data_IF_036873019325
#
_entry.id   IF_036873019325
#
_cell.length_a   1.000
_cell.length_b   1.000
_cell.length_c   1.000
_cell.angle_alpha   90.00
_cell.angle_beta   90.00
_cell.angle_gamma   90.00
#
_symmetry.space_group_name_H-M   'P 1'
#
loop_
_entity.id
_entity.type
_entity.pdbx_description
1 polymer ?
#
# COMPACT_ATOMS: atom_id res chain seq x y z
N UNK A 1 14.57 -10.05 -20.87
CA UNK A 1 13.72 -9.78 -21.30
C UNK A 1 12.71 -10.15 -20.26
N UNK A 2 12.07 -8.66 -20.18
CA UNK A 2 10.80 -8.99 -18.67
C UNK A 2 10.08 -9.92 -19.15
N UNK A 3 9.40 -11.18 -18.71
CA UNK A 3 8.48 -11.72 -19.23
C UNK A 3 6.73 -11.02 -18.77
N UNK A 4 5.77 -11.11 -19.60
CA UNK A 4 4.72 -10.87 -19.82
C UNK A 4 3.99 -10.82 -17.98
N UNK A 5 4.11 -11.90 -17.60
CA UNK A 5 3.81 -12.06 -15.78
C UNK A 5 4.68 -11.47 -15.17
N UNK A 6 6.27 -10.68 -15.30
CA UNK A 6 7.07 -9.51 -14.88
C UNK A 6 5.90 -8.03 -14.78
N UNK A 7 5.26 -8.02 -16.32
CA UNK A 7 4.70 -7.10 -16.90
C UNK A 7 3.34 -7.07 -15.86
N UNK A 8 2.87 -8.18 -15.96
CA UNK A 8 1.47 -8.26 -14.84
C UNK A 8 1.86 -7.90 -13.31
N UNK A 9 2.81 -8.60 -13.31
CA UNK A 9 2.49 -8.13 -11.52
C UNK A 9 3.37 -6.56 -10.98
N UNK A 10 4.18 -5.86 -11.78
CA UNK A 10 5.11 -4.66 -11.95
C UNK A 10 3.25 -3.41 -12.11
N UNK A 11 2.53 -3.81 -12.81
CA UNK A 11 1.20 -3.38 -13.06
C UNK A 11 0.36 -3.08 -12.00
N UNK A 12 0.49 -4.96 -11.46
CA UNK A 12 -0.76 -4.96 -10.01
C UNK A 12 0.09 -4.35 -8.87
N UNK A 13 1.05 -4.35 -8.62
CA UNK A 13 1.94 -3.57 -7.43
C UNK A 13 1.79 -2.18 -7.75
N UNK A 14 1.88 -1.47 -9.21
CA UNK A 14 1.45 -0.39 -9.17
C UNK A 14 0.15 0.43 -8.74
N UNK A 15 -0.91 -0.29 -9.57
CA UNK A 15 -2.25 -0.22 -9.19
C UNK A 15 -2.70 0.12 -7.21
N UNK A 16 -1.90 -1.67 -6.88
CA UNK A 16 -2.41 -1.44 -5.21
C UNK A 16 -1.77 -0.58 -4.93
N UNK A 17 0.05 0.22 -5.12
CA UNK A 17 0.48 1.14 -4.19
C UNK A 17 -0.04 2.43 -4.74
N UNK A 18 -1.08 2.97 -5.87
CA UNK A 18 -1.81 3.84 -6.23
C UNK A 18 -3.27 4.05 -5.22
N UNK A 19 -3.82 2.78 -5.18
CA UNK A 19 -4.87 2.36 -4.00
C UNK A 19 -4.49 2.72 -2.40
N UNK A 20 -3.49 1.89 -2.29
CA UNK A 20 -2.95 2.74 -0.89
C UNK A 20 -2.93 4.24 -0.77
N UNK A 21 -2.23 4.72 -1.96
CA UNK A 21 -2.06 6.26 -1.26
C UNK A 21 -3.52 6.97 -2.00
N UNK A 22 -4.24 6.49 -2.31
CA UNK A 22 -5.47 7.80 -2.55
C UNK A 22 -6.43 7.28 -1.13
N UNK A 23 -6.04 5.95 -0.53
CA UNK A 23 -7.26 5.88 0.34
C UNK A 23 -6.52 6.28 1.87
N UNK A 24 -5.31 6.12 2.19
CA UNK A 24 -4.60 6.91 3.15
C UNK A 24 -4.47 8.23 2.92
N UNK A 25 -4.36 8.83 2.15
CA UNK A 25 -4.09 9.98 1.28
C UNK A 25 -2.39 10.05 1.40
N UNK A 26 -2.52 10.86 0.76
CA UNK A 26 -0.61 11.37 0.00
C UNK A 26 -0.09 12.20 1.38
N UNK A 27 -0.96 12.97 2.45
CA UNK A 27 -0.04 13.45 3.39
C UNK A 27 0.09 12.30 4.76
N UNK A 28 -0.46 11.58 5.12
CA UNK A 28 -0.16 10.17 5.39
C UNK A 28 1.02 9.47 5.10
N UNK A 29 1.21 9.39 3.62
CA UNK A 29 2.12 8.53 3.51
C UNK A 29 3.48 9.20 3.49
N UNK A 30 3.36 10.88 3.37
CA UNK A 30 4.15 11.38 3.64
C UNK A 30 4.90 11.79 4.66
N UNK A 31 4.03 11.93 5.89
CA UNK A 31 4.50 11.69 7.28
C UNK A 31 5.00 10.58 7.62
N UNK A 32 4.53 8.99 7.53
CA UNK A 32 5.08 8.19 7.38
C UNK A 32 6.73 7.91 6.31
N UNK A 33 7.08 8.45 5.58
CA UNK A 33 7.87 8.42 4.75
C UNK A 33 8.93 9.79 5.82
N UNK A 34 8.34 10.33 6.10
CA UNK A 34 9.06 11.85 6.98
C UNK A 34 9.72 10.77 8.29
N UNK A 35 8.93 10.16 8.97
CA UNK A 35 9.07 9.80 10.11
C UNK A 35 10.13 8.86 9.77
N UNK A 36 10.82 8.19 9.00
CA UNK A 36 11.35 7.01 8.62
C UNK A 36 10.80 5.57 8.15
N UNK A 37 9.85 5.77 8.16
CA UNK A 37 8.66 4.63 7.57
C UNK A 37 8.59 3.98 6.17
N UNK A 38 8.75 2.94 6.13
CA UNK A 38 8.17 2.30 4.53
C UNK A 38 7.19 1.53 4.22
N UNK A 39 6.33 1.98 3.24
CA UNK A 39 5.76 0.99 2.61
C UNK A 39 6.32 -0.22 1.79
N UNK A 40 6.27 -1.37 2.61
CA UNK A 40 6.70 -2.55 1.99
C UNK A 40 5.22 -3.34 0.91
N UNK A 41 5.35 -3.31 -0.38
CA UNK A 41 4.54 -4.22 -0.88
C UNK A 41 5.00 -6.23 -1.41
N UNK A 42 4.22 -6.45 -0.57
CA UNK A 42 4.90 -8.00 -1.08
C UNK A 42 4.15 -8.97 -2.59
N UNK A 43 5.74 -9.16 -2.82
CA UNK A 43 5.94 -9.49 -4.56
C UNK A 43 4.34 -10.51 -4.47
N UNK A 44 3.62 -10.60 -4.96
CA UNK A 44 2.81 -11.95 -5.45
C UNK A 44 1.35 -11.99 -4.37
N UNK A 45 1.77 -11.17 -2.87
CA UNK A 45 0.35 -11.58 -2.42
C UNK A 45 -0.14 -10.21 -1.88
N UNK A 46 -1.09 -9.96 -1.71
CA UNK A 46 -2.51 -8.81 -1.95
C UNK A 46 -2.28 -8.08 -0.06
N UNK A 47 -1.04 -7.91 0.24
CA UNK A 47 -0.86 -7.70 1.82
C UNK A 47 0.40 -6.76 1.07
N UNK A 48 0.16 -5.65 2.05
CA UNK A 48 1.20 -4.60 2.21
C UNK A 48 1.63 -4.31 3.63
N UNK A 49 2.28 -3.83 3.74
CA UNK A 49 3.44 -3.44 5.16
C UNK A 49 4.06 -2.46 5.35
N UNK A 50 3.53 -1.72 6.21
CA UNK A 50 3.98 -0.18 6.49
C UNK A 50 5.02 -0.87 8.04
N UNK A 51 6.25 -0.15 7.39
CA UNK A 51 7.47 -0.44 8.34
C UNK A 51 7.84 0.50 9.43
N UNK A 52 8.51 0.71 9.99
CA UNK A 52 9.38 1.91 10.91
C UNK A 52 8.39 2.98 11.24
N UNK A 53 6.65 2.61 11.51
CA UNK A 53 6.30 3.98 11.67
C UNK A 53 6.12 4.48 12.64
N UNK A 54 6.25 5.70 13.40
CA UNK A 54 6.01 6.65 14.82
C UNK A 54 4.62 5.83 15.28
N UNK A 55 4.25 5.72 16.57
CA UNK A 55 2.86 5.11 17.23
C UNK A 55 1.57 5.49 16.99
N UNK A 56 2.08 7.47 16.75
CA UNK A 56 1.46 8.37 16.58
C UNK A 56 0.56 7.96 14.96
N UNK A 57 1.73 7.67 13.99
CA UNK A 57 1.04 7.73 12.62
C UNK A 57 0.54 5.77 12.55
N UNK A 58 0.80 5.02 13.46
CA UNK A 58 0.28 4.14 13.45
C UNK A 58 -0.87 3.93 14.31
N UNK A 59 -1.38 4.31 14.79
CA UNK A 59 -2.95 4.45 15.12
C UNK A 59 -3.60 5.64 13.91
N UNK A 60 -3.17 6.53 13.58
CA UNK A 60 -3.79 7.05 12.35
C UNK A 60 -4.14 5.81 10.91
N UNK A 61 -3.36 5.25 10.80
CA UNK A 61 -2.98 3.84 10.11
C UNK A 61 -3.91 3.16 10.55
N UNK A 62 -4.24 2.17 11.44
CA UNK A 62 -4.92 1.41 11.79
C UNK A 62 -6.32 1.65 11.35
N UNK A 63 -6.47 3.28 12.04
CA UNK A 63 -8.12 3.52 11.63
C UNK A 63 -8.27 3.33 10.04
N UNK A 64 -7.10 3.36 9.13
CA UNK A 64 -7.19 3.54 7.58
C UNK A 64 -7.19 2.25 6.63
N UNK A 65 -6.32 1.66 7.53
CA UNK A 65 -6.37 0.30 7.13
C UNK A 65 -7.80 -0.39 6.87
N UNK A 66 -8.57 -0.69 7.68
CA UNK A 66 -9.95 -1.42 7.02
C UNK A 66 -10.25 -0.71 5.62
N UNK A 67 -10.35 0.53 5.42
CA UNK A 67 -10.50 1.66 4.32
C UNK A 67 -9.73 0.92 3.41
N UNK A 68 -8.69 0.70 3.39
CA UNK A 68 -7.67 0.52 2.42
C UNK A 68 -7.26 -0.81 1.96
N UNK A 69 -8.09 -1.85 3.31
CA UNK A 69 -7.96 -3.22 2.89
C UNK A 69 -9.57 -3.43 2.28
N UNK A 70 -10.61 -2.65 2.51
CA UNK A 70 -11.63 -2.52 1.50
C UNK A 70 -11.66 -2.24 0.36
N UNK A 71 -10.95 -1.57 0.10
CA UNK A 71 -10.64 -0.80 -1.32
C UNK A 71 -9.75 -1.86 -1.76
N UNK A 72 -8.74 -2.33 -1.34
CA UNK A 72 -8.09 -3.64 -2.28
C UNK A 72 -9.52 -4.81 -2.70
N UNK A 73 -10.21 -5.70 -1.61
CA UNK A 73 -10.97 -6.34 -1.78
C UNK A 73 -12.05 -6.10 -2.99
N UNK A 74 -12.70 -4.05 -2.67
CA UNK A 74 -13.69 -4.25 -4.18
C UNK A 74 -12.36 -4.18 -5.70
N UNK A 75 -11.17 -3.85 -5.39
CA UNK A 75 -10.75 -3.78 -6.67
C UNK A 75 -9.79 -4.95 -6.55
N UNK A 76 -10.39 -5.96 -6.34
CA UNK A 76 -9.88 -7.62 -7.01
C UNK A 76 -10.41 -7.86 -7.95
N UNK A 77 -9.05 -7.39 -8.77
CA UNK A 77 -9.55 -7.80 -10.34
C UNK A 77 -9.45 -8.82 -10.43
N UNK A 78 -10.41 -9.79 -10.35
CA UNK A 78 -10.51 -11.03 -10.79
C UNK A 78 -10.13 -11.53 -12.25
#
# INVERSE_FOLDING_TARGET
>A
MATIGQFQNNLKNKAIRNLIEHELGKDLIQRIALAGGELKLSNGKEAFEFLNISEDLQTELEKKIPSVQKGLQQWRLD
#
